data_IF_170381213864
#
_entry.id   IF_170381213864
#
_cell.length_a   1.000
_cell.length_b   1.000
_cell.length_c   1.000
_cell.angle_alpha   90.00
_cell.angle_beta   90.00
_cell.angle_gamma   90.00
#
_symmetry.space_group_name_H-M   'P 1'
#
loop_
_entity.id
_entity.type
_entity.pdbx_description
1 polymer ?
#
# COMPACT_ATOMS: atom_id res chain seq x y z
N UNK A 1 -14.90 -18.31 -62.74
CA UNK A 1 -14.55 -18.21 -61.81
C UNK A 1 -13.01 -19.29 -61.03
N UNK A 2 -12.48 -18.77 -60.16
CA UNK A 2 -12.00 -19.49 -58.66
C UNK A 2 -10.94 -18.98 -58.70
N UNK A 3 -10.61 -18.21 -57.54
CA UNK A 3 -10.26 -17.90 -56.95
C UNK A 3 -8.42 -18.46 -56.73
N UNK A 4 -7.88 -19.05 -57.47
CA UNK A 4 -6.51 -19.81 -57.02
C UNK A 4 -5.27 -19.36 -56.44
N UNK A 5 -5.56 -18.19 -56.68
CA UNK A 5 -4.18 -16.75 -55.95
C UNK A 5 -4.47 -16.81 -54.71
N UNK A 6 -5.64 -17.45 -53.84
CA UNK A 6 -6.32 -17.22 -52.29
C UNK A 6 -5.06 -18.54 -51.32
N UNK A 7 -5.19 -19.53 -52.28
CA UNK A 7 -5.36 -21.12 -51.41
C UNK A 7 -4.00 -21.24 -51.62
N UNK A 8 -3.32 -20.41 -52.11
CA UNK A 8 -1.39 -20.87 -52.20
C UNK A 8 -0.47 -20.68 -51.28
N UNK A 9 -0.94 -19.12 -50.88
CA UNK A 9 -0.24 -18.23 -49.74
C UNK A 9 -1.38 -18.28 -48.60
N UNK A 10 -2.39 -19.37 -48.07
CA UNK A 10 -3.56 -19.16 -47.07
C UNK A 10 -2.50 -19.88 -46.10
N UNK A 11 -1.54 -20.55 -46.07
CA UNK A 11 -0.48 -21.06 -45.23
C UNK A 11 0.14 -20.09 -44.45
N UNK A 12 0.62 -18.57 -45.12
CA UNK A 12 1.40 -17.27 -44.87
C UNK A 12 0.08 -16.45 -43.80
N UNK A 13 -1.23 -16.89 -44.21
CA UNK A 13 -1.88 -16.15 -43.16
C UNK A 13 -1.99 -16.69 -41.63
N UNK A 14 -2.24 -17.76 -41.50
CA UNK A 14 -1.33 -18.98 -40.44
C UNK A 14 -0.40 -18.63 -39.72
N UNK A 15 0.60 -18.40 -40.55
CA UNK A 15 1.76 -18.01 -39.65
C UNK A 15 2.22 -16.89 -39.60
N UNK A 16 1.11 -15.75 -40.11
CA UNK A 16 1.01 -14.47 -39.45
C UNK A 16 0.19 -14.17 -38.29
N UNK A 17 -0.92 -15.44 -38.46
CA UNK A 17 -1.82 -15.30 -36.99
C UNK A 17 -0.95 -16.07 -36.00
N UNK A 18 -0.24 -16.91 -36.03
CA UNK A 18 0.10 -17.52 -35.31
C UNK A 18 1.37 -16.92 -34.24
N UNK A 19 2.26 -16.21 -35.26
CA UNK A 19 3.36 -15.34 -34.89
C UNK A 19 3.17 -14.27 -34.19
N UNK A 20 1.82 -13.35 -34.15
CA UNK A 20 1.00 -12.36 -33.73
C UNK A 20 0.67 -13.06 -32.37
N UNK A 21 -0.47 -14.16 -32.50
CA UNK A 21 -0.93 -14.67 -31.30
C UNK A 21 -0.02 -15.22 -30.28
N UNK A 22 0.97 -15.91 -30.98
CA UNK A 22 3.07 -15.47 -30.02
C UNK A 22 3.22 -14.17 -29.51
N UNK A 23 3.21 -13.60 -30.25
CA UNK A 23 3.70 -12.01 -29.49
C UNK A 23 2.31 -11.66 -28.20
N UNK A 24 1.45 -11.45 -28.91
CA UNK A 24 0.39 -11.10 -27.84
C UNK A 24 0.39 -12.18 -26.59
N UNK A 25 0.70 -13.31 -26.47
CA UNK A 25 0.65 -14.26 -25.09
C UNK A 25 1.68 -13.89 -24.63
N UNK A 26 3.10 -13.78 -25.29
CA UNK A 26 4.41 -13.46 -24.77
C UNK A 26 4.14 -11.58 -24.09
N UNK A 27 3.40 -10.98 -24.24
CA UNK A 27 3.48 -9.71 -23.80
C UNK A 27 1.96 -9.96 -23.11
N UNK A 28 1.47 -10.61 -22.47
CA UNK A 28 0.51 -10.77 -21.96
C UNK A 28 1.12 -11.70 -20.34
N UNK A 29 2.17 -12.47 -20.84
CA UNK A 29 2.77 -13.57 -19.84
C UNK A 29 4.09 -12.76 -19.52
N UNK A 30 4.72 -11.62 -20.22
CA UNK A 30 5.70 -11.31 -20.15
C UNK A 30 5.32 -10.26 -18.71
N UNK A 31 5.04 -10.54 -17.73
CA UNK A 31 5.61 -9.48 -16.71
C UNK A 31 6.98 -8.92 -16.82
N UNK A 32 7.32 -8.13 -16.50
CA UNK A 32 7.84 -7.00 -16.74
C UNK A 32 8.84 -7.78 -15.09
N UNK A 33 10.31 -8.60 -15.24
CA UNK A 33 10.70 -8.33 -13.57
C UNK A 33 10.65 -6.51 -13.36
N UNK A 34 9.64 -6.77 -12.69
CA UNK A 34 9.82 -5.24 -11.97
C UNK A 34 11.19 -5.20 -10.74
N UNK A 35 12.09 -4.53 -11.12
CA UNK A 35 13.17 -4.98 -10.80
C UNK A 35 12.82 -4.03 -9.68
N UNK A 36 12.54 -4.46 -8.28
CA UNK A 36 12.74 -3.58 -6.78
C UNK A 36 13.83 -3.05 -6.88
N UNK A 37 14.57 -2.27 -7.71
CA UNK A 37 15.07 -1.15 -6.74
C UNK A 37 14.57 -0.03 -6.27
N UNK A 38 13.49 -0.49 -5.49
CA UNK A 38 13.02 -0.04 -4.48
C UNK A 38 14.42 0.10 -3.73
N UNK A 39 15.19 1.41 -3.24
CA UNK A 39 15.60 1.04 -2.30
C UNK A 39 15.15 0.22 -1.11
N UNK A 40 15.24 -0.74 -0.45
CA UNK A 40 14.39 -1.34 0.77
C UNK A 40 15.81 -0.95 1.34
N UNK A 41 15.60 0.45 2.41
CA UNK A 41 16.04 0.42 3.17
C UNK A 41 16.74 -0.81 3.66
N UNK A 42 17.98 -1.23 3.86
CA UNK A 42 18.01 -2.54 4.64
C UNK A 42 17.53 -2.89 6.24
N UNK A 43 16.41 -4.04 5.80
CA UNK A 43 16.16 -4.48 7.19
C UNK A 43 16.98 -4.83 7.99
N UNK A 44 17.45 -4.08 9.19
CA UNK A 44 18.52 -4.93 9.58
C UNK A 44 17.66 -4.99 11.22
N UNK A 45 17.41 -6.76 11.01
CA UNK A 45 16.86 -8.26 11.37
C UNK A 45 17.64 -7.82 12.97
N UNK A 46 17.25 -6.48 13.88
CA UNK A 46 17.72 -6.34 15.09
C UNK A 46 16.78 -7.44 15.96
N UNK A 47 17.15 -8.12 16.69
CA UNK A 47 16.58 -9.17 17.54
C UNK A 47 15.27 -8.23 18.57
N UNK A 48 14.41 -8.98 18.55
CA UNK A 48 13.59 -8.06 19.29
C UNK A 48 13.94 -8.04 20.88
N UNK A 49 13.99 -7.44 21.61
CA UNK A 49 14.05 -6.79 23.04
C UNK A 49 13.19 -7.78 24.06
N UNK A 50 13.56 -8.33 24.93
CA UNK A 50 12.37 -9.38 25.67
C UNK A 50 11.27 -8.24 26.31
N UNK A 51 9.94 -8.76 25.83
CA UNK A 51 8.62 -8.16 26.75
C UNK A 51 9.06 -8.25 27.74
N UNK A 52 9.20 -6.58 28.81
CA UNK A 52 9.29 -6.23 29.77
C UNK A 52 8.34 -5.59 29.66
N UNK A 53 7.67 -5.32 31.37
CA UNK A 53 6.65 -4.60 31.42
C UNK A 53 7.04 -3.02 31.87
N UNK A 54 6.68 -2.12 30.62
CA UNK A 54 6.29 -0.70 30.36
C UNK A 54 4.94 -0.04 29.82
N UNK A 55 4.59 0.65 30.54
CA UNK A 55 3.69 1.66 29.92
C UNK A 55 3.52 2.28 29.09
N UNK A 56 2.32 2.43 27.83
CA UNK A 56 2.05 2.30 26.77
C UNK A 56 2.70 3.03 25.97
N UNK A 57 3.83 2.89 25.31
CA UNK A 57 4.98 4.25 25.12
C UNK A 57 4.96 3.49 23.50
N UNK A 58 4.44 4.49 22.62
CA UNK A 58 4.04 3.69 21.07
C UNK A 58 5.97 3.64 21.26
N UNK A 59 5.78 2.54 20.75
CA UNK A 59 7.02 1.91 19.56
C UNK A 59 7.41 2.71 18.53
N UNK A 60 8.85 2.88 17.98
CA UNK A 60 9.51 3.59 17.34
C UNK A 60 8.89 3.12 15.78
N UNK A 61 8.11 4.01 15.03
CA UNK A 61 7.73 4.19 13.41
C UNK A 61 8.40 3.46 12.72
N UNK A 62 8.82 2.33 12.28
CA UNK A 62 9.28 1.79 11.34
C UNK A 62 9.70 2.24 9.94
N UNK A 63 8.58 3.10 9.33
CA UNK A 63 9.31 3.71 7.88
C UNK A 63 9.66 4.80 7.94
N UNK A 64 10.30 5.62 6.35
CA UNK A 64 10.29 6.84 6.04
C UNK A 64 9.34 7.80 5.94
N UNK A 65 8.72 8.50 6.06
CA UNK A 65 8.06 9.99 6.38
C UNK A 65 7.83 9.98 5.02
N UNK A 66 6.46 9.85 4.51
CA UNK A 66 5.72 9.86 3.94
C UNK A 66 4.78 11.10 3.43
N UNK A 67 4.53 11.83 2.08
CA UNK A 67 3.68 13.18 2.49
C UNK A 67 2.11 12.69 2.54
N UNK A 68 1.76 13.69 3.12
CA UNK A 68 0.05 13.19 2.81
C UNK A 68 -0.36 13.65 1.07
N UNK A 69 -1.41 12.82 1.34
CA UNK A 69 -1.84 12.58 -0.23
C UNK A 69 -0.93 11.78 -1.21
N UNK A 70 -0.52 10.81 -0.47
CA UNK A 70 0.27 9.78 -1.13
C UNK A 70 -0.42 8.51 -0.93
N UNK A 71 -0.41 7.81 -1.81
CA UNK A 71 -1.15 6.30 -1.86
C UNK A 71 -0.14 5.50 -1.01
N UNK A 72 0.24 4.74 0.11
CA UNK A 72 0.62 3.08 0.66
C UNK A 72 -0.19 2.48 0.25
N UNK A 73 0.90 1.16 -0.04
CA UNK A 73 0.90 0.04 -0.67
C UNK A 73 1.07 -0.85 0.45
N UNK A 74 0.59 -2.02 0.27
CA UNK A 74 1.02 -3.22 1.31
C UNK A 74 2.39 -3.86 1.80
N UNK A 75 2.76 -3.60 3.00
CA UNK A 75 3.77 -4.32 3.88
C UNK A 75 3.93 -5.83 3.50
N UNK A 76 2.49 -6.44 3.26
CA UNK A 76 1.98 -7.50 3.87
C UNK A 76 1.67 -7.87 5.06
N UNK A 77 1.63 -9.34 5.82
CA UNK A 77 1.46 -9.68 6.70
C UNK A 77 2.17 -9.18 8.24
N UNK A 78 1.56 -8.55 9.59
CA UNK A 78 2.79 -8.25 10.34
C UNK A 78 2.17 -6.72 10.82
N UNK A 79 2.79 -6.21 11.41
CA UNK A 79 2.76 -4.44 12.21
C UNK A 79 3.75 -3.92 11.22
N UNK A 80 2.86 -3.26 10.37
CA UNK A 80 3.89 -1.30 9.33
C UNK A 80 3.55 -0.06 10.38
N UNK A 81 4.18 0.32 10.40
CA UNK A 81 4.04 1.62 11.25
C UNK A 81 4.62 3.16 10.18
N UNK A 82 3.91 3.88 9.68
CA UNK A 82 4.21 4.87 8.68
C UNK A 82 4.06 6.07 9.35
N UNK A 83 4.92 6.49 9.22
CA UNK A 83 4.45 8.13 9.35
C UNK A 83 4.67 8.83 8.32
N UNK A 84 3.38 9.80 8.17
CA UNK A 84 2.57 10.78 7.31
C UNK A 84 2.76 11.84 7.45
N UNK A 85 3.22 12.57 6.83
CA UNK A 85 3.65 14.01 7.23
C UNK A 85 2.54 15.46 6.97
N UNK A 86 1.63 15.91 8.20
CA UNK A 86 0.29 16.42 7.54
C UNK A 86 0.46 17.80 7.16
N UNK A 87 2.01 18.48 7.65
CA UNK A 87 2.25 19.87 7.22
C UNK A 87 1.87 21.16 8.53
N UNK A 88 1.90 22.25 8.26
CA UNK A 88 1.08 23.18 9.25
C UNK A 88 -0.14 24.04 8.66
N UNK A 89 -0.93 23.09 8.38
CA UNK A 89 -2.23 23.39 7.98
C UNK A 89 -2.50 22.64 9.04
N UNK A 90 -3.90 23.32 9.68
CA UNK A 90 -5.15 22.70 10.53
C UNK A 90 -6.17 21.90 9.71
N UNK A 91 -6.63 21.57 10.01
CA UNK A 91 -8.04 20.45 9.30
C UNK A 91 -8.36 19.29 9.47
N UNK A 92 -9.38 18.86 8.82
CA UNK A 92 -9.94 17.69 8.92
C UNK A 92 -8.93 16.60 8.42
N UNK A 93 -8.16 15.46 9.09
CA UNK A 93 -7.60 15.00 8.05
C UNK A 93 -8.45 13.34 7.65
N UNK A 94 -8.29 12.75 6.46
CA UNK A 94 -9.10 11.90 6.22
C UNK A 94 -8.12 10.38 5.57
N UNK A 95 -8.49 9.36 6.57
CA UNK A 95 -7.38 8.06 5.83
C UNK A 95 -8.48 7.11 5.20
N UNK A 96 -8.30 7.07 3.98
CA UNK A 96 -9.01 6.34 2.81
C UNK A 96 -8.46 4.99 2.97
N UNK A 97 -8.89 3.84 3.41
CA UNK A 97 -8.46 2.47 3.35
C UNK A 97 -9.28 1.52 2.05
N UNK A 98 -8.27 0.97 1.73
CA UNK A 98 -9.35 -0.69 1.56
C UNK A 98 -8.47 -2.02 1.85
N UNK A 99 -8.63 -2.88 2.60
CA UNK A 99 -8.19 -3.84 3.30
C UNK A 99 -8.41 -5.20 2.43
N UNK A 100 -9.18 -5.16 0.89
CA UNK A 100 -9.47 -6.04 0.05
C UNK A 100 -10.53 -7.48 0.83
N UNK A 101 -9.79 -8.55 0.94
CA UNK A 101 -10.88 -9.81 1.55
C UNK A 101 -10.44 -9.93 3.08
N UNK A 102 -8.92 -9.85 3.03
CA UNK A 102 -8.57 -10.32 4.27
C UNK A 102 -8.37 -9.39 5.16
N UNK A 103 -9.20 -9.74 6.68
CA UNK A 103 -9.33 -8.39 7.22
C UNK A 103 -8.05 -8.05 8.53
N UNK A 104 -8.09 -6.83 8.29
CA UNK A 104 -6.62 -5.68 8.74
C UNK A 104 -6.78 -4.98 9.46
N UNK A 105 -6.70 -4.55 10.46
CA UNK A 105 -7.01 -3.01 11.81
C UNK A 105 -6.09 -1.73 10.95
N UNK A 106 -6.46 -0.72 11.02
CA UNK A 106 -5.65 0.39 10.84
C UNK A 106 -6.06 1.41 11.97
N UNK A 107 -4.80 1.92 12.62
CA UNK A 107 -4.87 2.40 13.26
C UNK A 107 -3.95 3.93 13.62
N UNK A 108 -4.00 5.22 13.58
CA UNK A 108 -3.95 6.27 13.45
C UNK A 108 -3.41 7.30 15.05
N UNK A 109 -2.06 7.60 14.99
CA UNK A 109 -1.67 7.75 16.18
C UNK A 109 -1.16 9.16 15.79
N UNK A 110 -1.23 9.98 16.59
CA UNK A 110 -0.67 11.66 16.54
C UNK A 110 -0.22 12.27 17.97
N UNK A 111 0.58 12.45 18.41
CA UNK A 111 1.42 13.24 19.44
C UNK A 111 1.53 11.62 20.48
N UNK A 112 1.49 10.56 20.28
CA UNK A 112 1.14 9.58 20.66
C UNK A 112 0.06 8.73 20.93
N UNK A 113 -0.93 9.28 20.53
CA UNK A 113 -1.94 8.95 21.26
C UNK A 113 -2.75 8.44 19.89
N UNK A 114 -4.12 7.45 20.14
CA UNK A 114 -5.14 7.37 19.14
C UNK A 114 -5.93 8.42 18.95
N UNK A 115 -5.59 8.72 17.33
CA UNK A 115 -7.16 9.62 17.66
C UNK A 115 -7.96 8.54 16.21
N UNK A 116 -7.61 8.08 15.62
CA UNK A 116 -8.69 6.97 14.62
C UNK A 116 -8.08 6.03 14.80
N UNK A 117 -9.35 4.91 14.31
CA UNK A 117 -9.48 3.70 14.42
C UNK A 117 -10.22 2.77 13.76
N UNK A 118 -10.63 1.95 13.22
CA UNK A 118 -11.29 0.25 12.53
C UNK A 118 -11.62 0.12 14.02
N UNK A 119 -11.26 0.53 15.31
CA UNK A 119 -12.09 -0.94 16.14
C UNK A 119 -11.70 -1.91 15.82
N UNK A 120 -11.54 -2.67 15.18
CA UNK A 120 -11.89 -4.03 14.91
C UNK A 120 -10.85 -4.31 13.56
N UNK A 121 -10.65 -5.69 13.28
CA UNK A 121 -10.41 -5.94 12.28
C UNK A 121 -11.65 -5.77 10.86
N UNK A 122 -11.31 -5.19 9.88
CA UNK A 122 -12.23 -5.07 9.00
C UNK A 122 -11.62 -5.26 7.25
N UNK A 123 -12.59 -5.92 6.37
CA UNK A 123 -12.24 -5.95 5.00
C UNK A 123 -12.87 -5.02 4.52
N UNK A 124 -12.25 -4.78 3.10
CA UNK A 124 -12.66 -3.88 1.77
C UNK A 124 -12.66 -2.13 2.15
N UNK A 125 -13.08 -1.51 1.86
CA UNK A 125 -13.20 -0.03 1.52
C UNK A 125 -13.77 0.58 2.80
N UNK A 126 -12.87 1.56 3.32
CA UNK A 126 -13.79 2.41 4.49
C UNK A 126 -12.81 3.43 4.82
N UNK A 127 -13.31 4.51 5.25
CA UNK A 127 -12.75 5.63 6.09
C UNK A 127 -12.77 5.81 7.36
N UNK A 128 -11.66 6.35 8.15
CA UNK A 128 -11.53 6.84 9.65
C UNK A 128 -10.64 8.48 9.53
N UNK A 129 -11.16 9.23 10.36
CA UNK A 129 -11.07 10.62 10.05
C UNK A 129 -10.62 10.88 11.58
N UNK A 130 -9.88 12.21 11.92
CA UNK A 130 -9.61 13.11 12.45
C UNK A 130 -9.51 14.52 12.91
N UNK A 131 -9.66 15.45 13.48
CA UNK A 131 -9.16 16.83 13.61
C UNK A 131 -7.55 16.94 14.20
N UNK A 132 -7.16 17.25 13.03
CA UNK A 132 -5.54 17.69 13.34
C UNK A 132 -5.22 19.36 13.21
N UNK A 133 -4.56 19.69 14.24
CA UNK A 133 -4.68 21.61 14.83
C UNK A 133 -2.87 21.53 14.80
N UNK A 134 -2.38 22.25 13.95
CA UNK A 134 -1.15 22.64 13.28
C UNK A 134 -0.62 23.75 14.35
N UNK A 135 0.18 22.82 15.66
CA UNK A 135 0.40 23.88 16.83
C UNK A 135 1.86 23.82 17.20
N UNK A 136 2.46 25.43 17.32
CA UNK A 136 3.76 25.22 17.82
C UNK A 136 4.34 23.89 18.66
N UNK A 137 5.19 22.83 18.84
CA UNK A 137 6.03 22.31 19.21
C UNK A 137 5.29 20.98 19.46
N UNK A 138 4.09 21.20 18.66
CA UNK A 138 3.24 19.50 18.28
C UNK A 138 4.12 18.52 16.86
N UNK A 139 4.28 17.69 16.59
CA UNK A 139 4.46 16.52 15.63
C UNK A 139 3.68 17.14 14.32
N UNK A 140 4.34 17.60 13.24
CA UNK A 140 3.43 17.98 11.90
C UNK A 140 3.39 16.17 11.12
N UNK A 141 3.34 15.38 11.43
CA UNK A 141 3.21 14.57 10.91
C UNK A 141 2.53 13.37 12.07
N UNK A 142 1.58 12.15 11.58
CA UNK A 142 0.62 11.37 12.03
C UNK A 142 1.19 10.03 12.05
N UNK A 143 1.04 8.79 12.84
CA UNK A 143 1.69 7.06 12.42
C UNK A 143 0.26 6.50 12.72
N UNK A 144 0.50 6.17 10.78
CA UNK A 144 -0.29 5.01 10.60
C UNK A 144 0.22 3.71 10.83
N UNK A 145 -0.82 2.87 11.89
CA UNK A 145 -0.21 2.00 12.30
C UNK A 145 -1.35 0.92 11.43
N UNK A 146 -0.71 -0.14 10.67
CA UNK A 146 -1.68 -1.72 10.16
C UNK A 146 -0.96 -2.97 10.70
N UNK A 147 -2.01 -3.64 10.88
CA UNK A 147 -1.80 -4.58 11.30
C UNK A 147 -3.01 -5.40 11.28
N UNK A 148 -1.92 -6.37 10.25
CA UNK A 148 -2.23 -7.71 9.45
C UNK A 148 -2.46 -8.52 9.71
N UNK A 149 -3.15 -9.65 10.50
CA UNK A 149 -2.56 -10.89 11.42
C UNK A 149 -2.81 -11.86 10.55
N UNK A 150 -2.96 -11.70 9.65
CA UNK A 150 -3.59 -13.30 8.58
C UNK A 150 -2.24 -13.51 6.90
N UNK A 151 -1.63 -14.78 7.13
CA UNK A 151 -0.94 -14.38 5.84
C UNK A 151 -1.77 -14.18 4.47
N UNK A 152 -1.13 -13.77 3.47
CA UNK A 152 -1.73 -13.28 2.45
C UNK A 152 -2.85 -11.97 2.36
N UNK A 153 -2.94 -11.47 3.36
CA UNK A 153 -3.46 -10.23 3.41
C UNK A 153 -2.41 -8.91 2.29
N UNK A 154 -3.36 -8.37 2.09
CA UNK A 154 -2.98 -7.37 1.40
C UNK A 154 -3.96 -5.88 1.71
N UNK A 155 -3.44 -4.52 1.59
CA UNK A 155 -4.28 -3.20 2.08
C UNK A 155 -3.59 -1.92 1.31
N UNK A 156 -4.27 -0.89 0.94
CA UNK A 156 -3.82 0.20 0.28
C UNK A 156 -4.66 1.44 1.19
N UNK A 157 -3.78 2.22 0.98
CA UNK A 157 -4.66 3.13 2.42
C UNK A 157 -4.08 4.74 1.81
N UNK A 158 -5.04 5.71 1.85
CA UNK A 158 -4.15 7.18 1.65
C UNK A 158 -4.31 8.06 2.56
N UNK A 159 -3.93 8.76 2.97
CA UNK A 159 -3.80 10.18 4.18
C UNK A 159 -3.94 11.02 3.34
N UNK A 160 -5.31 11.63 3.31
CA UNK A 160 -5.51 12.94 2.61
C UNK A 160 -4.94 14.06 3.50
N UNK A 161 -4.18 15.19 3.03
CA UNK A 161 -3.89 16.32 3.47
C UNK A 161 -4.69 17.21 4.46
N UNK A 162 -4.90 17.87 5.76
CA UNK A 162 -6.06 19.10 6.45
C UNK A 162 -6.42 19.74 5.07
N UNK A 163 -7.80 20.14 5.55
CA UNK A 163 -8.78 20.75 4.99
C UNK A 163 -9.20 21.62 6.04
#
# INVERSE_FOLDING_TARGET
>A
MENKFFYRYWWLYYLLFFLLLGLLIYAILWKPKCNNNYYQPPVTTTPSPPMDNETPTMPPAQGATVNCDTEVNSGGQGLTRTPHLLGSQSGRVVVQYDMYDVPDQLTVYYDGKVVATTSDLVSGYGTVEFAYKAEQGKPQECIVEMKAPEDGTAWTYRVNCPE
#
